data_IF_465448414222
#
_entry.id   IF_465448414222
#
_cell.length_a   1.000
_cell.length_b   1.000
_cell.length_c   1.000
_cell.angle_alpha   90.00
_cell.angle_beta   90.00
_cell.angle_gamma   90.00
#
_symmetry.space_group_name_H-M   'P 1'
#
loop_
_entity.id
_entity.type
_entity.pdbx_description
1 polymer ?
#
# COMPACT_ATOMS: atom_id res chain seq x y z
N UNK A 1 22.94 -23.21 -20.65
CA UNK A 1 21.91 -22.39 -21.08
C UNK A 1 20.58 -22.79 -21.62
N UNK A 2 20.07 -23.77 -21.70
CA UNK A 2 18.96 -24.54 -22.17
C UNK A 2 17.92 -24.95 -21.30
N UNK A 3 18.15 -24.83 -19.71
CA UNK A 3 17.75 -25.25 -18.97
C UNK A 3 17.44 -24.01 -18.68
N UNK A 4 18.24 -22.85 -18.31
CA UNK A 4 17.49 -20.94 -18.07
C UNK A 4 15.97 -20.60 -19.30
N UNK A 5 16.44 -20.92 -20.55
CA UNK A 5 15.35 -21.03 -21.60
C UNK A 5 14.11 -21.78 -21.40
N UNK A 6 14.07 -23.05 -21.05
CA UNK A 6 12.87 -23.38 -20.93
C UNK A 6 12.30 -23.81 -19.11
N UNK A 7 12.95 -23.14 -18.07
CA UNK A 7 12.34 -22.35 -17.08
C UNK A 7 11.87 -21.18 -17.07
N UNK A 8 12.65 -20.16 -18.37
CA UNK A 8 11.92 -19.05 -18.50
C UNK A 8 10.30 -18.76 -19.23
N UNK A 9 10.26 -20.05 -20.28
CA UNK A 9 9.28 -20.24 -21.21
C UNK A 9 8.09 -20.64 -19.98
N UNK A 10 8.82 -22.04 -19.08
CA UNK A 10 7.57 -22.50 -18.32
C UNK A 10 6.68 -21.64 -17.02
N UNK A 11 7.80 -20.28 -16.90
CA UNK A 11 7.40 -19.21 -16.23
C UNK A 11 6.43 -18.41 -16.78
N UNK A 12 6.09 -18.32 -18.33
CA UNK A 12 5.39 -17.55 -18.81
C UNK A 12 5.46 -15.44 -18.54
N UNK A 13 4.63 -14.87 -18.80
CA UNK A 13 4.59 -13.83 -18.07
C UNK A 13 4.71 -13.68 -16.68
N UNK A 14 5.44 -14.28 -15.63
CA UNK A 14 6.49 -14.05 -14.26
C UNK A 14 7.66 -14.24 -14.65
N UNK A 15 8.04 -14.24 -15.36
CA UNK A 15 9.82 -14.55 -15.58
C UNK A 15 9.98 -12.98 -16.43
N UNK A 16 9.03 -12.12 -16.77
CA UNK A 16 9.71 -11.21 -17.26
C UNK A 16 9.24 -10.03 -16.06
N UNK A 17 8.30 -9.65 -15.55
CA UNK A 17 7.78 -8.96 -14.77
C UNK A 17 7.77 -9.67 -13.06
N UNK A 18 8.35 -10.34 -12.26
CA UNK A 18 7.84 -11.27 -11.22
C UNK A 18 7.51 -10.22 -10.23
N UNK A 19 7.51 -8.60 -10.00
CA UNK A 19 7.08 -8.37 -9.03
C UNK A 19 5.47 -7.47 -9.90
N UNK A 20 5.28 -7.54 -10.99
CA UNK A 20 4.39 -6.76 -11.84
C UNK A 20 3.00 -7.15 -11.42
N UNK A 21 3.09 -8.68 -10.89
CA UNK A 21 1.71 -8.71 -10.44
C UNK A 21 1.27 -8.93 -8.97
N UNK A 22 2.17 -8.04 -8.40
CA UNK A 22 1.91 -7.73 -6.75
C UNK A 22 2.15 -5.94 -6.89
N UNK A 23 1.92 -5.38 -8.26
CA UNK A 23 1.83 -3.91 -8.03
C UNK A 23 0.59 -3.52 -8.65
N UNK A 24 -0.27 -2.91 -7.73
CA UNK A 24 -1.71 -2.27 -8.77
C UNK A 24 -1.80 -1.39 -9.38
N UNK A 25 -0.92 -0.66 -9.80
CA UNK A 25 -0.55 -0.14 -10.49
C UNK A 25 -0.20 -0.55 -12.37
N UNK A 26 0.76 -1.90 -12.40
CA UNK A 26 0.91 -2.38 -13.30
C UNK A 26 -0.32 -3.43 -13.54
N UNK A 27 -1.49 -3.85 -12.94
CA UNK A 27 -2.45 -4.53 -12.99
C UNK A 27 -3.41 -3.40 -13.81
N UNK A 28 -3.74 -2.30 -13.48
CA UNK A 28 -4.08 -1.02 -14.10
C UNK A 28 -3.98 -0.66 -15.26
N UNK A 29 -2.49 -0.37 -15.09
CA UNK A 29 -2.77 0.38 -16.68
C UNK A 29 -1.60 -0.94 -17.39
N UNK A 30 -1.38 -2.17 -17.47
CA UNK A 30 -1.10 -2.87 -18.55
C UNK A 30 -2.14 -4.74 -18.50
N UNK A 31 -2.40 -4.93 -16.89
CA UNK A 31 -3.54 -5.62 -17.46
C UNK A 31 -4.73 -5.51 -17.90
N UNK A 32 -4.99 -4.63 -17.42
CA UNK A 32 -6.62 -4.14 -17.34
C UNK A 32 -6.98 -3.41 -18.99
N UNK A 33 -6.31 -3.19 -19.10
CA UNK A 33 -5.92 -2.18 -21.00
C UNK A 33 -5.96 -3.85 -21.78
N UNK A 34 -4.90 -4.36 -21.94
CA UNK A 34 -4.84 -6.04 -22.64
C UNK A 34 -5.92 -6.50 -22.59
N UNK A 35 -6.68 -6.97 -20.93
CA UNK A 35 -7.82 -7.66 -20.91
C UNK A 35 -9.16 -7.08 -21.68
N UNK A 36 -9.34 -5.73 -21.51
CA UNK A 36 -10.13 -5.12 -22.69
C UNK A 36 -10.36 -5.43 -24.28
N UNK A 37 -8.93 -4.95 -24.49
CA UNK A 37 -8.50 -5.43 -25.62
C UNK A 37 -8.47 -6.31 -26.61
N UNK A 38 -8.24 -8.11 -25.31
CA UNK A 38 -8.54 -9.15 -26.12
C UNK A 38 -10.16 -9.28 -26.13
N UNK A 39 -10.76 -8.66 -24.80
CA UNK A 39 -12.10 -9.34 -25.70
C UNK A 39 -12.97 -8.16 -26.41
N UNK A 40 -12.80 -6.91 -27.09
CA UNK A 40 -12.77 -6.81 -28.14
C UNK A 40 -12.92 -7.14 -29.20
N UNK A 41 -10.80 -7.60 -29.19
CA UNK A 41 -11.05 -8.19 -30.53
C UNK A 41 -11.70 -9.77 -30.83
N UNK A 42 -11.60 -10.62 -29.90
CA UNK A 42 -12.16 -11.73 -29.84
C UNK A 42 -13.52 -12.01 -29.56
N UNK A 43 -14.22 -10.98 -29.07
CA UNK A 43 -15.39 -11.00 -28.60
C UNK A 43 -16.47 -12.33 -28.25
N UNK A 44 -15.72 -13.01 -27.25
CA UNK A 44 -15.68 -13.93 -26.22
C UNK A 44 -14.99 -13.57 -24.96
N UNK A 45 -16.36 -13.85 -23.96
CA UNK A 45 -15.58 -13.37 -22.72
C UNK A 45 -14.83 -15.28 -22.06
N UNK A 46 -14.52 -16.04 -22.33
CA UNK A 46 -14.20 -17.15 -22.23
C UNK A 46 -13.11 -16.87 -21.71
N UNK A 47 -11.57 -16.20 -22.66
CA UNK A 47 -10.64 -16.05 -22.06
C UNK A 47 -10.62 -15.92 -20.72
N UNK A 48 -11.37 -15.11 -19.89
CA UNK A 48 -11.61 -14.43 -18.78
C UNK A 48 -11.70 -15.86 -17.49
N UNK A 49 -12.27 -16.69 -18.68
CA UNK A 49 -12.69 -18.02 -17.73
C UNK A 49 -11.33 -19.58 -17.89
N UNK A 50 -10.69 -18.80 -18.60
CA UNK A 50 -10.33 -20.27 -19.31
C UNK A 50 -9.21 -20.56 -18.35
N UNK A 51 -8.73 -19.63 -17.60
CA UNK A 51 -7.33 -20.08 -16.50
C UNK A 51 -8.34 -19.44 -15.20
N UNK A 52 -8.33 -20.24 -14.11
CA UNK A 52 -8.76 -20.12 -13.21
C UNK A 52 -7.79 -18.98 -11.85
N UNK A 53 -6.80 -18.94 -12.42
CA UNK A 53 -6.00 -17.90 -12.26
C UNK A 53 -6.38 -16.19 -12.00
N UNK A 54 -6.01 -16.39 -13.75
CA UNK A 54 -6.79 -15.05 -14.07
C UNK A 54 -7.89 -14.52 -14.14
N UNK A 55 -9.21 -15.23 -13.47
CA UNK A 55 -10.36 -15.32 -13.20
C UNK A 55 -10.17 -14.39 -11.69
N UNK A 56 -9.33 -15.20 -10.89
CA UNK A 56 -9.38 -15.04 -9.73
C UNK A 56 -8.61 -13.65 -9.19
N UNK A 57 -7.41 -13.28 -10.07
CA UNK A 57 -6.82 -11.77 -9.72
C UNK A 57 -7.34 -10.87 -10.11
N UNK A 58 -8.41 -11.11 -11.56
CA UNK A 58 -9.14 -10.16 -11.78
C UNK A 58 -9.81 -9.75 -10.92
N UNK A 59 -11.07 -10.65 -10.61
CA UNK A 59 -11.57 -10.69 -9.22
C UNK A 59 -10.96 -10.04 -8.27
N UNK A 60 -10.10 -9.96 -7.33
CA UNK A 60 -9.26 -9.75 -6.40
C UNK A 60 -9.37 -8.70 -6.40
N UNK A 61 -8.37 -7.88 -7.61
CA UNK A 61 -8.14 -6.55 -8.15
C UNK A 61 -9.30 -5.83 -8.07
N UNK A 62 -10.76 -6.31 -8.42
CA UNK A 62 -11.66 -5.26 -8.49
C UNK A 62 -11.99 -5.21 -7.45
N UNK A 63 -12.33 -6.25 -6.04
CA UNK A 63 -12.34 -5.59 -4.96
C UNK A 63 -11.79 -4.89 -4.46
N UNK A 64 -10.22 -4.84 -4.27
CA UNK A 64 -9.37 -4.24 -4.01
C UNK A 64 -9.31 -2.60 -4.48
N UNK A 65 -9.91 -2.12 -5.91
CA UNK A 65 -10.06 -0.76 -6.59
C UNK A 65 -11.15 -0.80 -5.83
N UNK A 66 -12.40 -1.51 -5.35
CA UNK A 66 -13.48 -0.55 -4.83
C UNK A 66 -13.08 -0.29 -3.43
N UNK A 67 -12.16 -0.69 -2.89
CA UNK A 67 -11.96 -0.39 -1.53
C UNK A 67 -11.20 0.26 -1.43
N UNK A 68 -10.53 0.64 -2.27
CA UNK A 68 -9.96 1.82 -2.49
C UNK A 68 -10.32 3.49 -2.86
N UNK A 69 -11.82 3.16 -3.25
CA UNK A 69 -12.25 4.51 -2.93
C UNK A 69 -12.76 4.78 -2.39
N UNK A 70 -12.93 3.68 -1.28
CA UNK A 70 -13.63 4.38 0.22
C UNK A 70 -12.26 4.13 0.95
N UNK A 71 -11.20 3.60 1.12
CA UNK A 71 -9.91 3.73 1.79
C UNK A 71 -9.06 4.50 1.42
N UNK A 72 -8.56 5.35 1.55
CA UNK A 72 -6.90 5.64 1.08
C UNK A 72 -6.16 4.64 1.06
N UNK A 73 -5.71 4.28 -0.03
CA UNK A 73 -4.30 2.90 0.04
C UNK A 73 -4.16 1.87 0.53
N UNK A 74 -5.61 1.11 0.34
CA UNK A 74 -5.64 -0.27 1.15
C UNK A 74 -5.09 -1.12 0.63
N UNK A 75 -4.40 -1.04 -0.49
CA UNK A 75 -3.47 -1.86 -1.44
C UNK A 75 -1.86 -1.40 -0.92
N UNK A 76 -1.93 -0.49 -0.67
CA UNK A 76 -0.27 -0.46 0.35
C UNK A 76 -0.44 -0.54 1.89
N UNK A 77 -0.97 -0.59 2.28
CA UNK A 77 -1.34 -0.59 3.75
C UNK A 77 -1.76 -2.45 4.37
N UNK A 78 -2.48 -3.05 3.51
CA UNK A 78 -2.86 -4.68 3.62
C UNK A 78 -2.24 -5.37 3.20
N UNK A 79 -1.90 -5.62 1.43
CA UNK A 79 -2.13 -6.24 0.32
C UNK A 79 -0.62 -5.97 0.32
N UNK A 80 0.17 -5.23 0.13
CA UNK A 80 1.28 -4.83 -1.08
C UNK A 80 2.84 -5.61 -0.19
N UNK A 81 3.15 -6.61 -0.84
CA UNK A 81 4.18 -7.29 -0.08
C UNK A 81 5.52 -6.21 0.01
N UNK A 82 5.74 -5.01 -0.57
CA UNK A 82 6.79 -3.96 -0.45
C UNK A 82 6.97 -3.08 0.82
N UNK A 83 5.59 -3.18 0.86
CA UNK A 83 5.33 -2.01 2.36
C UNK A 83 5.58 -2.79 3.47
N UNK A 84 4.73 -4.16 3.70
CA UNK A 84 5.30 -5.16 4.92
C UNK A 84 6.71 -5.22 4.74
N UNK A 85 7.73 -5.20 3.73
CA UNK A 85 8.81 -4.88 3.68
C UNK A 85 9.10 -3.90 4.81
N UNK A 86 8.86 -2.56 4.05
CA UNK A 86 9.22 -1.45 3.98
C UNK A 86 8.82 -0.95 5.73
N UNK A 87 7.78 -1.39 6.11
CA UNK A 87 7.49 -1.14 7.55
C UNK A 87 8.72 -1.57 8.48
N UNK A 88 9.16 -3.03 8.28
CA UNK A 88 10.49 -3.58 9.03
C UNK A 88 11.33 -2.51 8.85
N UNK A 89 12.08 -2.04 7.84
CA UNK A 89 12.71 -0.83 7.89
C UNK A 89 12.74 0.26 8.40
N UNK A 90 11.33 0.53 8.24
CA UNK A 90 11.24 1.99 8.91
C UNK A 90 10.83 2.14 10.22
N UNK A 91 10.82 0.48 11.24
CA UNK A 91 10.62 0.84 12.49
C UNK A 91 12.13 0.82 13.28
N UNK A 92 13.27 0.59 12.55
CA UNK A 92 14.89 0.73 12.40
C UNK A 92 15.04 1.84 12.16
N UNK A 93 14.02 2.74 11.70
CA UNK A 93 14.83 4.03 10.82
C UNK A 93 15.13 5.20 12.18
N UNK A 94 16.27 6.42 11.61
CA UNK A 94 16.99 7.05 12.52
C UNK A 94 15.83 8.40 12.45
N UNK A 95 14.89 8.29 11.50
CA UNK A 95 13.36 9.26 11.52
C UNK A 95 12.71 8.83 12.19
N UNK A 96 12.00 9.56 13.67
CA UNK A 96 11.03 9.37 14.23
C UNK A 96 9.92 10.64 14.38
N UNK A 97 8.76 10.23 14.43
CA UNK A 97 7.96 11.25 15.81
C UNK A 97 7.88 11.38 16.85
N UNK A 98 7.90 12.38 17.28
CA UNK A 98 7.39 12.53 18.58
C UNK A 98 6.67 13.35 18.77
N UNK A 99 5.69 12.98 19.82
CA UNK A 99 4.37 13.61 20.72
C UNK A 99 4.85 14.39 22.24
N UNK A 100 4.70 15.43 22.06
CA UNK A 100 4.45 16.21 23.21
C UNK A 100 3.06 16.23 23.94
N UNK A 101 3.56 15.36 25.69
CA UNK A 101 2.43 14.76 26.45
C UNK A 101 1.75 15.97 26.97
N UNK A 102 2.17 17.38 26.91
CA UNK A 102 2.08 18.53 27.77
C UNK A 102 0.96 19.59 26.61
N UNK A 103 1.72 19.75 25.64
CA UNK A 103 0.98 20.18 24.52
C UNK A 103 -0.57 19.73 23.34
N UNK A 104 -0.12 18.06 24.00
CA UNK A 104 -1.30 17.31 23.06
C UNK A 104 -2.84 17.31 24.11
N UNK A 105 -3.14 17.75 23.92
CA UNK A 105 -4.70 17.75 24.50
C UNK A 105 -5.43 16.06 24.16
N UNK A 106 -4.57 15.04 23.59
CA UNK A 106 -5.31 13.87 23.44
C UNK A 106 -6.66 13.31 23.23
N UNK A 107 -7.18 12.08 22.73
CA UNK A 107 -8.09 11.67 22.22
C UNK A 107 -9.77 12.12 22.77
N UNK A 108 -9.91 12.56 24.02
CA UNK A 108 -10.91 13.38 24.02
C UNK A 108 -11.38 14.57 23.40
N UNK A 109 -10.34 15.29 23.44
CA UNK A 109 -10.11 16.59 22.72
C UNK A 109 -9.87 16.76 21.58
N UNK A 110 -9.24 16.50 20.80
CA UNK A 110 -8.21 16.04 19.81
C UNK A 110 -8.30 14.76 19.18
N UNK A 111 -8.55 14.54 17.57
CA UNK A 111 -8.23 13.71 16.55
C UNK A 111 -7.64 14.00 15.30
N UNK A 112 -7.22 15.14 15.08
CA UNK A 112 -6.98 15.68 13.71
C UNK A 112 -5.88 14.99 13.19
N UNK A 113 -4.64 14.60 14.24
CA UNK A 113 -3.88 13.91 13.46
C UNK A 113 -4.13 12.53 13.00
N UNK A 114 -4.82 11.66 13.47
CA UNK A 114 -5.30 10.32 13.13
C UNK A 114 -6.12 10.61 11.82
N UNK A 115 -7.25 11.89 11.84
CA UNK A 115 -8.11 11.76 10.81
C UNK A 115 -7.24 12.26 9.54
N UNK A 116 -6.42 12.60 9.35
CA UNK A 116 -5.33 13.42 8.38
C UNK A 116 -4.41 12.34 7.93
N UNK A 117 -4.16 11.63 8.76
CA UNK A 117 -2.84 9.94 8.30
C UNK A 117 -3.73 9.74 7.37
N UNK A 118 -3.04 9.64 6.17
CA UNK A 118 -3.17 8.87 4.81
C UNK A 118 -3.25 7.07 4.97
N UNK A 119 -2.07 7.17 5.88
CA UNK A 119 -1.95 5.79 6.19
C UNK A 119 -2.84 4.94 7.71
N UNK A 120 -4.04 6.10 8.28
CA UNK A 120 -4.90 6.17 9.32
C UNK A 120 -4.27 5.57 10.68
N UNK A 121 -2.57 5.63 10.95
CA UNK A 121 -2.17 5.64 12.02
C UNK A 121 -3.14 6.02 13.59
N UNK A 122 -2.86 4.99 14.24
CA UNK A 122 -3.42 5.50 15.71
C UNK A 122 -2.45 6.36 16.32
N UNK A 123 -1.39 7.17 16.44
CA UNK A 123 -0.77 8.42 16.55
C UNK A 123 -1.24 8.59 18.03
N UNK A 124 -2.35 8.59 18.91
CA UNK A 124 -2.84 8.71 20.03
C UNK A 124 -2.11 7.46 20.85
N UNK A 125 -2.29 6.82 20.36
CA UNK A 125 -1.75 5.05 20.66
C UNK A 125 -0.43 5.03 21.12
N UNK A 126 0.29 5.73 20.40
CA UNK A 126 1.70 5.50 19.82
C UNK A 126 2.64 6.20 21.30
N UNK A 127 3.77 5.59 21.28
CA UNK A 127 5.04 5.97 22.43
C UNK A 127 4.91 7.68 22.25
N UNK A 128 5.46 8.52 23.26
CA UNK A 128 5.17 9.77 22.92
C UNK A 128 6.52 10.40 22.85
N UNK A 129 7.75 9.44 22.82
CA UNK A 129 9.25 9.27 22.68
C UNK A 129 9.54 8.91 21.31
N UNK A 130 8.95 9.04 19.94
CA UNK A 130 9.63 8.34 18.85
C UNK A 130 8.73 6.87 18.82
N UNK A 131 7.88 7.45 17.47
CA UNK A 131 6.98 6.32 16.95
C UNK A 131 7.14 6.47 15.38
N UNK A 132 6.95 5.29 14.82
CA UNK A 132 6.79 5.41 13.36
C UNK A 132 5.19 4.15 12.92
N UNK A 133 4.50 4.32 13.77
CA UNK A 133 2.94 3.31 13.55
C UNK A 133 3.69 2.06 13.18
N UNK A 134 4.55 1.20 13.68
CA UNK A 134 4.83 0.05 13.57
C UNK A 134 5.53 -0.33 12.55
N UNK A 135 6.73 1.13 11.91
CA UNK A 135 6.33 1.32 10.45
C UNK A 135 6.20 1.65 9.43
N UNK A 136 4.74 1.65 9.65
CA UNK A 136 3.65 1.75 8.65
C UNK A 136 3.91 3.28 8.04
N UNK A 137 4.16 4.48 8.93
CA UNK A 137 4.26 6.14 9.30
C UNK A 137 5.17 6.39 7.52
N UNK A 138 4.72 6.70 6.61
CA UNK A 138 5.58 7.53 5.39
C UNK A 138 6.54 8.78 5.52
N UNK A 139 6.32 9.39 6.85
CA UNK A 139 6.77 10.11 7.04
C UNK A 139 5.82 11.81 6.34
N UNK A 140 4.52 11.37 6.05
CA UNK A 140 3.93 12.68 5.09
C UNK A 140 3.87 14.03 5.72
N UNK A 141 4.32 14.20 7.00
CA UNK A 141 4.47 15.38 7.61
C UNK A 141 2.55 16.12 8.11
N UNK A 142 1.59 15.43 7.52
CA UNK A 142 0.45 16.48 7.17
C UNK A 142 0.05 16.05 8.75
N UNK A 143 0.28 15.11 9.61
CA UNK A 143 0.06 15.29 10.92
C UNK A 143 0.37 16.61 11.85
N UNK A 144 1.94 17.01 11.50
CA UNK A 144 2.54 17.81 12.18
C UNK A 144 1.92 18.86 11.38
N UNK A 145 1.78 19.62 10.10
CA UNK A 145 0.85 20.50 9.22
C UNK A 145 -0.63 20.75 10.08
N UNK A 146 -0.98 20.16 10.37
CA UNK A 146 -2.68 20.45 10.46
C UNK A 146 -2.68 20.29 11.99
N UNK A 147 -2.02 19.90 12.85
CA UNK A 147 -1.82 19.79 14.79
C UNK A 147 -2.74 21.48 14.92
N UNK A 148 -3.67 21.50 15.53
CA UNK A 148 -3.69 23.13 16.62
C UNK A 148 -2.35 23.38 17.35
N UNK A 149 -2.44 22.27 17.81
CA UNK A 149 -1.56 22.69 19.60
C UNK A 149 -0.07 23.00 19.19
N UNK A 150 0.28 21.74 17.68
CA UNK A 150 1.58 21.86 17.36
C UNK A 150 2.75 21.31 18.39
N UNK A 151 1.86 20.11 18.42
CA UNK A 151 2.49 18.82 19.71
C UNK A 151 3.06 18.24 19.26
N UNK A 152 3.13 17.57 17.84
CA UNK A 152 3.98 16.61 17.21
C UNK A 152 5.29 17.47 16.30
N UNK A 153 6.64 16.56 16.82
CA UNK A 153 7.67 17.13 16.17
C UNK A 153 8.71 15.98 15.61
N UNK A 154 9.50 16.21 14.48
CA UNK A 154 10.18 15.03 13.87
C UNK A 154 11.81 14.99 15.22
N UNK A 155 11.97 13.64 15.01
CA UNK A 155 13.01 13.18 16.26
C UNK A 155 14.15 12.71 15.31
N UNK A 156 15.52 12.85 15.29
CA UNK A 156 16.54 12.46 14.76
C UNK A 156 17.20 11.51 15.85
N UNK A 157 16.97 10.60 15.64
CA UNK A 157 17.81 9.71 16.73
C UNK A 157 18.59 8.71 15.85
#
# INVERSE_FOLDING_TARGET
PIFYIEYKSNLGTFADKPLGYFSLSEYLFVFFPEIIQDIIDSGEIQILFSDFLTFFIFFFYIIILILAVYYPRVYCRYLCPYAALSSLFSEYSFLKLKRNPVKCAGRKECGICESVCPMQIRILDEKFEGFTGGGECILCLRCIEKCPYNALKIKFG
#
